data_IF_183715122589
#
_entry.id   IF_183715122589
#
_cell.length_a   1.000
_cell.length_b   1.000
_cell.length_c   1.000
_cell.angle_alpha   90.00
_cell.angle_beta   90.00
_cell.angle_gamma   90.00
#
_symmetry.space_group_name_H-M   'P 1'
#
loop_
_entity.id
_entity.type
_entity.pdbx_description
1 polymer ?
#
# COMPACT_ATOMS: atom_id res chain seq x y z
N UNK A 1 17.25 39.78 5.64
CA UNK A 1 16.61 38.29 5.89
C UNK A 1 17.01 37.23 5.18
N UNK A 2 18.03 36.46 5.97
CA UNK A 2 18.91 35.70 5.24
C UNK A 2 17.51 33.99 4.06
N UNK A 3 17.51 33.93 3.60
CA UNK A 3 16.64 32.56 2.61
C UNK A 3 17.02 31.75 3.44
N UNK A 4 15.89 30.98 3.99
CA UNK A 4 16.10 29.83 4.59
C UNK A 4 16.87 28.90 3.99
N UNK A 5 17.91 28.15 4.03
CA UNK A 5 18.79 27.41 3.34
C UNK A 5 18.12 25.89 3.35
N UNK A 6 17.72 25.85 1.98
CA UNK A 6 16.74 24.76 1.62
C UNK A 6 17.48 23.44 1.98
N UNK A 7 17.28 22.19 2.79
CA UNK A 7 18.17 21.47 2.67
C UNK A 7 17.28 20.06 2.12
N UNK A 8 17.86 19.32 0.85
CA UNK A 8 17.87 18.68 0.29
C UNK A 8 18.54 17.45 0.75
N UNK A 9 18.30 16.24 1.16
CA UNK A 9 18.93 14.52 2.00
C UNK A 9 18.90 13.55 0.67
N UNK A 10 19.59 12.70 0.34
CA UNK A 10 20.06 11.74 0.09
C UNK A 10 18.65 11.04 0.72
N UNK A 11 18.34 9.63 -0.70
CA UNK A 11 17.50 9.31 -0.21
C UNK A 11 17.97 7.79 0.89
N UNK A 12 17.38 7.66 1.66
CA UNK A 12 18.02 6.56 2.44
C UNK A 12 16.98 5.35 2.22
N UNK A 13 18.30 4.28 2.34
CA UNK A 13 17.18 2.99 2.12
C UNK A 13 17.58 2.67 3.85
N UNK A 14 16.14 1.73 4.02
CA UNK A 14 15.35 1.54 4.94
C UNK A 14 15.02 -0.02 5.39
N UNK A 15 15.56 -0.90 5.41
CA UNK A 15 15.23 -1.87 5.43
C UNK A 15 14.55 -2.74 6.74
N UNK A 16 14.71 -1.71 7.55
CA UNK A 16 13.55 -1.75 9.02
C UNK A 16 13.03 -0.66 9.40
N UNK A 17 11.43 -0.16 9.71
CA UNK A 17 11.31 0.72 9.99
C UNK A 17 12.23 1.57 11.41
N UNK A 18 12.29 0.64 12.53
CA UNK A 18 13.33 0.68 12.86
C UNK A 18 14.47 1.93 12.84
N UNK A 19 15.02 1.36 11.76
CA UNK A 19 16.19 1.97 11.14
C UNK A 19 16.09 3.67 10.75
N UNK A 20 14.54 4.06 10.60
CA UNK A 20 13.92 5.41 10.38
C UNK A 20 14.18 5.80 11.14
N UNK A 21 13.81 5.39 12.44
CA UNK A 21 13.61 6.33 14.12
C UNK A 21 15.29 6.69 14.96
N UNK A 22 15.87 5.63 14.38
CA UNK A 22 17.44 5.86 14.50
C UNK A 22 18.31 6.96 14.03
N UNK A 23 17.59 7.44 12.86
CA UNK A 23 18.11 8.46 12.36
C UNK A 23 17.64 10.29 13.23
N UNK A 24 18.49 10.91 12.88
CA UNK A 24 18.72 12.37 13.19
C UNK A 24 17.99 13.05 12.68
N UNK A 25 17.38 12.79 11.71
CA UNK A 25 16.62 13.15 10.31
C UNK A 25 14.86 13.85 11.04
N UNK A 26 14.43 12.68 11.48
CA UNK A 26 13.16 13.54 12.45
C UNK A 26 12.97 13.91 13.40
N UNK A 27 12.42 15.04 13.39
CA UNK A 27 12.15 16.57 13.95
C UNK A 27 11.40 16.98 14.11
N UNK A 28 10.43 17.65 15.23
CA UNK A 28 9.08 18.11 15.89
C UNK A 28 8.57 18.53 14.87
N UNK A 29 9.00 19.38 14.03
CA UNK A 29 8.54 20.33 12.87
C UNK A 29 8.55 19.69 11.30
N UNK A 30 9.01 18.32 11.93
CA UNK A 30 8.74 17.21 10.39
C UNK A 30 7.67 16.91 10.42
N UNK A 31 6.66 16.98 8.83
CA UNK A 31 5.66 16.17 8.65
C UNK A 31 5.96 15.09 7.96
N UNK A 32 5.73 13.43 7.98
CA UNK A 32 5.71 11.84 8.21
C UNK A 32 4.53 11.90 7.30
N UNK A 33 4.76 11.79 6.04
CA UNK A 33 4.61 11.20 4.54
C UNK A 33 4.61 9.35 5.00
N UNK A 34 3.18 8.64 5.08
CA UNK A 34 3.79 7.34 5.23
C UNK A 34 2.91 7.03 4.01
N UNK A 35 3.72 5.85 3.28
CA UNK A 35 2.54 4.67 2.23
C UNK A 35 2.03 3.90 2.79
N UNK A 36 0.87 3.24 2.68
CA UNK A 36 -0.01 2.49 2.95
C UNK A 36 0.43 0.90 2.64
N UNK A 37 0.49 0.72 1.35
CA UNK A 37 0.74 -0.79 1.12
C UNK A 37 1.78 -0.95 0.93
N UNK A 38 2.34 -2.20 1.18
CA UNK A 38 3.85 -3.03 1.95
C UNK A 38 4.78 -1.66 2.70
N UNK A 39 4.25 -1.24 3.41
CA UNK A 39 5.03 -0.21 3.88
C UNK A 39 4.01 0.14 5.27
N UNK A 40 2.89 0.01 5.47
CA UNK A 40 2.15 0.29 6.67
C UNK A 40 1.60 -1.61 7.10
N UNK A 41 1.12 -1.94 5.88
CA UNK A 41 0.44 -3.01 6.23
C UNK A 41 0.44 -3.91 4.81
N UNK A 42 0.35 -5.14 4.52
CA UNK A 42 0.42 -5.83 3.64
C UNK A 42 -0.81 -6.61 3.73
N UNK A 43 -0.90 -7.59 2.41
CA UNK A 43 -2.15 -8.63 2.26
C UNK A 43 -1.53 -9.94 3.09
N UNK A 44 -2.35 -10.57 3.64
CA UNK A 44 -2.08 -11.85 3.91
C UNK A 44 -1.94 -12.84 2.83
N UNK A 45 -2.83 -12.56 2.05
CA UNK A 45 -2.54 -13.18 0.52
C UNK A 45 -2.42 -13.11 -0.58
N UNK A 46 -1.65 -13.67 -1.56
CA UNK A 46 -1.27 -12.91 -3.25
C UNK A 46 -2.04 -12.13 -3.91
N UNK A 47 -3.59 -12.73 -3.47
CA UNK A 47 -4.49 -11.50 -4.24
C UNK A 47 -5.03 -10.21 -3.44
N UNK A 48 -5.73 -9.09 -4.34
CA UNK A 48 -5.16 -7.91 -4.16
C UNK A 48 -4.05 -7.13 -3.08
N UNK A 49 -2.72 -7.94 -3.82
CA UNK A 49 -1.46 -7.03 -3.08
C UNK A 49 -1.11 -5.92 -4.48
N UNK A 50 -0.48 -5.19 -4.55
CA UNK A 50 0.29 -4.36 -5.33
C UNK A 50 0.97 -5.24 -6.41
N UNK A 51 1.28 -6.02 -6.29
CA UNK A 51 2.08 -6.69 -7.31
C UNK A 51 1.00 -7.85 -8.14
N UNK A 52 -0.29 -8.07 -7.81
CA UNK A 52 -1.19 -8.65 -8.09
C UNK A 52 -1.84 -7.80 -9.25
N UNK A 53 -2.02 -6.50 -9.06
CA UNK A 53 -2.46 -5.23 -9.92
C UNK A 53 -1.86 -4.99 -10.91
N UNK A 54 -0.36 -4.68 -10.48
CA UNK A 54 0.50 -4.17 -11.54
C UNK A 54 0.89 -5.73 -12.45
N UNK A 55 0.42 -6.84 -12.24
CA UNK A 55 0.51 -8.02 -13.00
C UNK A 55 -0.44 -8.19 -14.24
N UNK A 56 -1.45 -7.40 -13.59
CA UNK A 56 -2.60 -7.21 -14.31
C UNK A 56 -3.03 -6.09 -15.35
N UNK A 57 -2.52 -5.20 -14.60
CA UNK A 57 -2.36 -3.86 -15.48
C UNK A 57 -1.35 -4.01 -16.70
N UNK A 58 -0.31 -5.19 -16.83
CA UNK A 58 0.53 -5.46 -17.60
C UNK A 58 0.13 -6.07 -18.73
N UNK A 59 -1.05 -7.24 -18.13
CA UNK A 59 -1.86 -8.34 -19.04
C UNK A 59 -2.51 -7.47 -20.03
N UNK A 60 -2.77 -6.18 -19.51
CA UNK A 60 -4.29 -5.56 -19.99
C UNK A 60 -3.32 -4.76 -21.05
N UNK A 61 -2.09 -4.11 -20.81
CA UNK A 61 -1.77 -3.37 -21.75
C UNK A 61 -0.83 -4.20 -22.76
N UNK A 62 -0.73 -5.08 -22.64
CA UNK A 62 -0.15 -6.27 -23.59
C UNK A 62 -1.34 -6.99 -24.56
N UNK A 63 -2.27 -6.85 -24.02
CA UNK A 63 -3.29 -7.69 -24.50
C UNK A 63 -4.70 -7.11 -25.52
N UNK A 64 -4.87 -5.94 -24.59
CA UNK A 64 -6.18 -5.57 -25.02
C UNK A 64 -6.20 -3.92 -24.85
N UNK A 65 -4.90 -3.28 -24.11
CA UNK A 65 -4.99 -2.26 -24.95
C UNK A 65 -5.77 -0.91 -24.95
N UNK A 66 -6.51 -1.09 -24.07
CA UNK A 66 -7.81 0.49 -24.11
C UNK A 66 -8.12 0.98 -22.78
N UNK A 67 -8.28 2.27 -22.68
CA UNK A 67 -8.06 2.90 -21.47
C UNK A 67 -9.51 2.27 -21.26
N UNK A 68 -10.43 1.50 -21.32
CA UNK A 68 -11.66 0.97 -20.83
C UNK A 68 -11.31 -0.46 -19.75
N UNK A 69 -9.92 -1.02 -20.23
CA UNK A 69 -9.85 -2.58 -19.49
C UNK A 69 -9.05 -1.68 -18.23
N UNK A 70 -8.34 -0.45 -18.48
CA UNK A 70 -7.82 -0.53 -17.29
C UNK A 70 -8.74 0.03 -16.30
N UNK A 71 -10.27 0.90 -16.63
CA UNK A 71 -10.81 1.00 -15.96
C UNK A 71 -11.36 -0.27 -14.83
N UNK A 72 -11.67 -0.93 -15.97
CA UNK A 72 -12.26 -2.29 -15.23
C UNK A 72 -11.61 -3.35 -14.40
N UNK A 73 -10.22 -3.40 -14.53
CA UNK A 73 -8.90 -3.77 -13.79
C UNK A 73 -9.04 -3.44 -12.51
N UNK A 74 -8.70 -1.50 -12.48
CA UNK A 74 -8.86 -0.69 -11.27
C UNK A 74 -10.74 -1.13 -10.38
N UNK A 75 -11.52 -1.17 -11.43
CA UNK A 75 -13.07 -2.34 -10.76
C UNK A 75 -13.10 -3.41 -10.13
N UNK A 76 -12.15 -4.25 -10.51
CA UNK A 76 -11.55 -5.28 -10.31
C UNK A 76 -11.14 -5.12 -8.73
N UNK A 77 -10.01 -4.70 -9.07
CA UNK A 77 -9.36 -4.57 -8.38
C UNK A 77 -9.78 -3.69 -6.68
N UNK A 78 -10.48 -2.72 -6.95
CA UNK A 78 -11.80 -2.02 -6.07
C UNK A 78 -12.49 -3.39 -5.13
N UNK A 79 -12.73 -4.68 -5.82
CA UNK A 79 -14.30 -5.29 -5.98
C UNK A 79 -13.77 -6.30 -4.84
N UNK A 80 -12.25 -6.86 -4.83
CA UNK A 80 -11.79 -7.52 -4.42
C UNK A 80 -10.98 -7.28 -3.30
N UNK A 81 -11.04 -6.05 -3.47
CA UNK A 81 -10.42 -5.34 -1.70
C UNK A 81 -11.38 -5.70 -0.45
N UNK A 82 -12.63 -5.77 -0.53
CA UNK A 82 -13.77 -5.88 0.42
C UNK A 82 -13.47 -7.13 1.05
N UNK A 83 -12.71 -8.20 0.22
CA UNK A 83 -12.49 -9.61 0.52
C UNK A 83 -11.27 -10.10 1.40
N UNK A 84 -10.44 -9.29 1.11
CA UNK A 84 -8.82 -9.27 1.40
C UNK A 84 -8.31 -8.76 3.22
N UNK A 85 -8.27 -9.65 3.85
CA UNK A 85 -7.42 -9.52 4.89
C UNK A 85 -6.06 -8.73 4.92
N UNK A 86 -5.38 -8.09 5.36
CA UNK A 86 -4.56 -7.70 5.74
C UNK A 86 -3.95 -7.49 7.34
N UNK A 87 -2.05 -7.45 7.05
CA UNK A 87 -1.56 -7.62 8.19
C UNK A 87 -0.66 -6.39 8.75
N UNK A 88 -0.04 -6.08 9.66
CA UNK A 88 0.88 -4.87 9.68
C UNK A 88 2.26 -5.49 9.08
N UNK A 89 3.18 -4.66 8.35
CA UNK A 89 4.16 -5.02 7.43
C UNK A 89 5.21 -6.07 8.50
N UNK A 90 5.36 -4.90 9.67
CA UNK A 90 6.72 -5.75 10.36
C UNK A 90 5.24 -5.08 12.22
N UNK A 91 6.20 -6.48 13.38
CA UNK A 91 5.42 -6.67 14.20
C UNK A 91 5.43 -4.85 15.04
N UNK A 92 6.02 -4.16 15.02
CA UNK A 92 6.43 -2.89 15.74
C UNK A 92 5.86 -1.75 14.93
N UNK A 93 5.57 -1.87 13.47
CA UNK A 93 4.78 -0.84 12.67
C UNK A 93 4.05 0.11 13.35
N UNK A 94 3.06 -0.08 13.98
CA UNK A 94 2.13 0.73 14.34
C UNK A 94 2.33 0.92 15.59
N UNK A 95 3.25 0.57 16.46
CA UNK A 95 3.40 1.69 17.76
C UNK A 95 4.75 2.36 17.24
N UNK A 96 5.51 2.18 15.95
CA UNK A 96 6.51 2.93 16.18
C UNK A 96 5.65 4.70 15.36
N UNK A 97 4.34 3.88 14.85
CA UNK A 97 3.53 5.27 14.45
C UNK A 97 2.66 5.93 15.69
N UNK A 98 2.36 5.56 16.20
CA UNK A 98 1.45 5.70 17.98
C UNK A 98 2.57 6.48 18.33
N UNK A 99 3.79 6.05 18.44
CA UNK A 99 5.30 6.66 19.08
C UNK A 99 5.06 8.04 18.44
N UNK A 100 5.38 8.00 17.30
CA UNK A 100 5.72 9.11 16.80
C UNK A 100 4.42 10.54 16.60
N UNK A 101 3.10 9.96 16.69
CA UNK A 101 1.80 10.78 17.13
C UNK A 101 1.99 10.83 18.63
N UNK A 102 2.11 10.68 19.51
CA UNK A 102 2.49 10.44 20.98
C UNK A 102 3.75 11.74 21.29
N UNK A 103 4.52 11.71 20.77
CA UNK A 103 5.74 12.97 20.49
C UNK A 103 5.39 14.11 19.62
N UNK A 104 4.13 14.21 18.92
CA UNK A 104 3.52 15.41 18.25
C UNK A 104 4.22 15.33 17.12
N UNK A 105 4.89 14.56 16.31
CA UNK A 105 5.60 14.58 14.86
C UNK A 105 4.33 14.75 14.22
N UNK A 106 3.79 15.21 13.29
CA UNK A 106 2.83 15.35 12.33
C UNK A 106 2.61 14.25 11.66
N UNK A 107 1.56 13.25 11.33
CA UNK A 107 1.62 12.39 10.16
C UNK A 107 0.41 12.13 9.12
N UNK A 108 1.21 11.60 8.07
CA UNK A 108 -0.03 11.86 6.95
C UNK A 108 -0.04 10.48 6.06
N UNK A 109 -0.57 9.93 5.59
CA UNK A 109 -0.63 8.80 4.67
C UNK A 109 -1.17 9.26 3.44
N UNK A 110 -0.54 8.90 2.51
CA UNK A 110 -0.23 8.75 1.06
C UNK A 110 -0.75 7.62 0.48
N UNK A 111 -1.54 7.68 -1.20
CA UNK A 111 -1.65 5.60 -1.16
C UNK A 111 -2.13 5.87 -2.61
N UNK A 112 -1.70 4.76 -3.26
CA UNK A 112 -1.88 4.50 -4.61
C UNK A 112 -3.65 4.23 -4.69
N UNK A 113 -4.20 3.63 -3.54
CA UNK A 113 -5.37 3.41 -3.42
C UNK A 113 -6.83 4.36 -4.00
N UNK A 114 -7.54 3.57 -4.75
CA UNK A 114 -8.68 4.53 -5.26
C UNK A 114 -9.08 5.25 -4.44
N UNK A 115 -9.52 6.58 -4.46
CA UNK A 115 -10.49 7.11 -3.23
C UNK A 115 -11.96 6.62 -3.16
N UNK A 116 -12.47 5.59 -4.11
CA UNK A 116 -13.60 4.75 -3.97
C UNK A 116 -13.39 3.72 -2.68
N UNK A 117 -11.96 3.59 -2.35
CA UNK A 117 -11.56 2.31 -1.27
C UNK A 117 -11.14 3.50 0.26
N UNK A 118 -11.36 4.31 0.34
CA UNK A 118 -11.39 5.46 1.35
C UNK A 118 -12.16 4.59 2.50
N UNK A 119 -13.32 4.49 2.71
CA UNK A 119 -13.86 4.00 4.00
C UNK A 119 -13.32 2.44 4.15
N UNK A 120 -13.37 1.71 2.82
CA UNK A 120 -12.61 0.06 3.67
C UNK A 120 -11.09 0.37 4.02
N UNK A 121 -10.19 1.46 3.10
CA UNK A 121 -9.29 1.81 4.16
C UNK A 121 -8.72 2.33 5.61
N UNK A 122 -9.96 2.92 6.15
CA UNK A 122 -10.12 3.53 7.20
C UNK A 122 -10.45 2.23 8.19
N UNK A 123 -11.60 1.46 7.53
CA UNK A 123 -12.24 0.90 8.43
C UNK A 123 -10.45 -0.80 8.82
N UNK A 124 -10.29 -0.99 7.22
CA UNK A 124 -8.99 -1.80 7.58
C UNK A 124 -7.48 -1.57 8.29
N UNK A 125 -7.25 -0.17 8.79
CA UNK A 125 -6.43 0.48 9.47
C UNK A 125 -7.06 0.09 11.01
N UNK A 126 -8.54 0.62 11.54
CA UNK A 126 -8.85 0.70 12.19
C UNK A 126 -8.67 -0.96 13.32
N UNK A 127 -9.28 -2.08 11.57
CA UNK A 127 -9.21 -3.21 12.56
C UNK A 127 -7.68 -4.14 12.68
N UNK A 128 -6.26 -3.29 12.25
CA UNK A 128 -5.27 -3.63 12.19
C UNK A 128 -4.93 -3.00 13.75
N UNK A 129 -5.37 -1.65 14.52
CA UNK A 129 -4.96 -1.69 15.54
C UNK A 129 -6.18 -0.44 16.02
N UNK A 130 -6.84 -0.94 16.93
CA UNK A 130 -7.86 0.26 17.40
C UNK A 130 -8.28 1.79 18.77
N UNK A 131 -6.28 1.81 17.97
CA UNK A 131 -5.57 2.64 18.65
C UNK A 131 -5.64 3.85 17.20
N UNK A 132 -5.48 3.21 16.06
CA UNK A 132 -6.33 4.30 15.27
C UNK A 132 -7.62 5.01 14.96
N UNK A 133 -8.53 4.55 15.53
CA UNK A 133 -9.77 4.89 15.66
C UNK A 133 -9.81 6.64 15.55
N UNK A 134 -8.88 7.38 16.33
CA UNK A 134 -8.50 8.81 16.19
C UNK A 134 -7.71 9.38 15.56
N UNK A 135 -7.06 8.61 14.64
CA UNK A 135 -6.18 9.01 13.21
C UNK A 135 -5.71 7.69 12.67
N UNK A 136 -5.92 8.10 11.49
CA UNK A 136 -5.87 8.42 10.75
C UNK A 136 -7.46 9.09 10.11
N UNK A 137 -8.23 10.11 9.97
CA UNK A 137 -8.82 9.77 9.62
C UNK A 137 -9.06 10.85 7.89
N UNK A 138 -10.20 10.60 7.76
CA UNK A 138 -9.96 10.58 5.83
C UNK A 138 -9.07 11.68 5.50
N UNK A 139 -9.33 12.96 6.01
CA UNK A 139 -8.51 14.27 5.34
C UNK A 139 -6.94 14.16 5.78
N UNK A 140 -6.21 12.88 6.55
CA UNK A 140 -5.01 12.52 7.11
C UNK A 140 -4.98 11.75 6.05
N UNK A 141 -5.19 11.00 4.95
CA UNK A 141 -5.23 10.14 3.52
C UNK A 141 -4.97 10.69 2.18
N UNK A 142 -3.92 11.10 1.63
CA UNK A 142 -3.91 11.43 0.10
C UNK A 142 -4.40 10.55 -0.81
N UNK A 143 -5.16 10.13 -1.46
CA UNK A 143 -5.67 8.65 -2.37
C UNK A 143 -5.27 9.18 -3.58
N UNK A 144 -4.37 8.89 -4.00
CA UNK A 144 -3.40 9.45 -5.85
C UNK A 144 -4.21 8.47 -6.67
N UNK A 145 -4.98 7.80 -6.39
CA UNK A 145 -5.54 6.36 -7.45
C UNK A 145 -4.53 6.42 -8.92
N UNK A 146 -3.60 5.84 -8.34
CA UNK A 146 -2.34 5.50 -9.16
C UNK A 146 -1.29 6.37 -9.84
N UNK A 147 -1.81 8.14 -9.51
CA UNK A 147 -1.32 9.36 -9.74
C UNK A 147 0.20 9.43 -8.97
N UNK A 148 0.85 10.35 -9.99
CA UNK A 148 2.22 10.38 -9.64
C UNK A 148 2.13 11.13 -8.10
N UNK A 149 2.70 10.70 -6.97
CA UNK A 149 2.44 10.96 -5.58
C UNK A 149 2.43 12.29 -5.26
N UNK A 150 3.98 13.07 -6.05
CA UNK A 150 4.93 14.41 -5.52
C UNK A 150 3.68 15.12 -6.35
N UNK A 151 2.92 15.20 -6.82
CA UNK A 151 1.73 16.17 -7.61
C UNK A 151 0.14 16.06 -7.42
N UNK A 152 0.42 14.46 -6.46
CA UNK A 152 -0.89 14.72 -5.42
C UNK A 152 -0.39 15.49 -4.19
N UNK A 153 0.73 14.99 -3.62
CA UNK A 153 1.23 15.84 -2.73
C UNK A 153 1.41 17.46 -2.81
N UNK A 154 1.30 18.00 -3.72
CA UNK A 154 1.46 19.29 -4.16
C UNK A 154 0.09 20.02 -4.11
N UNK A 155 -0.77 19.49 -4.88
CA UNK A 155 -2.50 19.09 -4.40
C UNK A 155 -3.28 19.56 -3.16
N UNK A 156 -2.63 19.11 -2.16
CA UNK A 156 -3.15 18.27 -1.25
C UNK A 156 -3.12 19.87 -0.33
N UNK A 157 -2.13 20.67 -0.61
CA UNK A 157 -1.11 21.74 0.31
C UNK A 157 -1.44 21.82 1.83
N UNK A 158 -1.80 20.04 2.22
CA UNK A 158 -0.95 19.99 3.78
C UNK A 158 0.55 20.00 4.21
N UNK A 159 0.87 20.91 3.37
CA UNK A 159 2.16 21.62 4.47
C UNK A 159 2.37 22.89 3.76
N UNK A 160 3.31 23.55 4.95
CA UNK A 160 3.54 25.14 4.96
C UNK A 160 5.27 25.14 4.30
N UNK A 161 5.61 25.92 3.61
CA UNK A 161 6.81 26.62 3.36
C UNK A 161 8.10 25.95 4.17
N UNK A 162 8.12 26.13 5.48
CA UNK A 162 8.40 25.68 6.65
C UNK A 162 9.09 24.55 6.87
N UNK A 163 7.95 23.73 6.34
CA UNK A 163 7.76 21.89 6.79
C UNK A 163 9.15 21.42 6.55
N UNK A 164 9.34 20.97 7.49
CA UNK A 164 10.14 19.34 6.79
C UNK A 164 9.75 17.88 7.23
N UNK A 165 9.64 17.71 5.32
CA UNK A 165 8.73 16.73 4.51
C UNK A 165 9.79 15.48 4.90
N UNK A 166 8.88 14.23 5.09
CA UNK A 166 9.94 12.96 5.11
C UNK A 166 8.75 11.93 4.48
N UNK A 167 9.28 11.39 3.39
CA UNK A 167 8.36 10.35 2.64
C UNK A 167 9.02 9.00 3.13
N UNK A 168 8.38 8.26 3.42
CA UNK A 168 8.58 6.56 3.91
C UNK A 168 7.66 5.78 2.71
N UNK A 169 8.21 5.26 1.72
CA UNK A 169 7.48 4.55 0.99
C UNK A 169 8.48 2.80 0.27
N UNK A 170 7.27 1.83 -0.30
CA UNK A 170 8.42 0.53 -0.40
C UNK A 170 8.84 1.12 -1.81
N UNK A 171 8.07 1.53 -2.90
CA UNK A 171 8.68 2.01 -4.19
C UNK A 171 9.47 3.50 -4.29
N UNK A 172 10.76 3.26 -4.72
CA UNK A 172 12.26 4.12 -4.57
C UNK A 172 11.13 5.32 -5.23
N UNK A 173 10.66 5.46 -6.70
CA UNK A 173 10.45 5.87 -7.68
C UNK A 173 8.58 6.92 -6.98
N UNK A 174 8.76 6.30 -6.23
CA UNK A 174 7.75 7.37 -5.43
C UNK A 174 8.00 8.42 -4.15
N UNK A 175 9.61 7.81 -3.80
CA UNK A 175 9.88 9.36 -2.57
C UNK A 175 10.48 9.78 -3.37
N UNK A 176 11.67 9.63 -4.68
CA UNK A 176 11.86 10.41 -5.85
C UNK A 176 11.06 11.41 -6.86
N UNK A 177 9.89 10.27 -6.77
CA UNK A 177 8.65 11.86 -7.17
C UNK A 177 8.07 13.34 -6.29
N UNK A 178 8.38 12.51 -4.72
CA UNK A 178 7.91 13.38 -3.89
C UNK A 178 9.80 14.39 -3.88
N UNK A 179 10.60 13.74 -3.74
CA UNK A 179 12.24 14.38 -3.95
C UNK A 179 11.91 15.97 -4.80
N UNK A 180 11.34 15.64 -5.77
CA UNK A 180 11.65 16.48 -7.03
C UNK A 180 10.51 17.92 -6.98
N UNK A 181 9.25 17.35 -6.07
CA UNK A 181 8.39 18.18 -6.11
C UNK A 181 8.91 19.43 -5.09
N UNK A 182 9.24 18.85 -4.04
CA UNK A 182 10.09 19.59 -2.32
C UNK A 182 11.14 20.59 -3.04
N UNK A 183 12.16 19.45 -3.49
CA UNK A 183 13.50 20.43 -4.66
C UNK A 183 12.81 21.99 -5.23
N UNK A 184 11.85 21.72 -6.03
CA UNK A 184 11.14 22.98 -7.07
C UNK A 184 10.13 24.17 -6.46
N UNK A 185 9.82 23.12 -4.53
CA UNK A 185 8.72 24.36 -3.90
C UNK A 185 9.94 24.66 -2.95
N UNK A 186 11.52 24.68 -2.79
CA UNK A 186 12.19 24.68 -2.07
C UNK A 186 12.00 24.16 -0.38
N UNK A 187 11.48 23.47 -0.30
CA UNK A 187 10.80 22.46 0.80
C UNK A 187 12.04 21.69 1.27
N UNK A 188 12.44 21.97 2.65
CA UNK A 188 13.27 20.88 3.29
C UNK A 188 12.54 18.71 3.17
N UNK A 189 13.73 18.50 3.11
CA UNK A 189 13.22 16.22 2.36
C UNK A 189 13.96 15.96 2.69
N UNK A 190 13.33 14.82 3.16
CA UNK A 190 14.49 13.56 3.91
C UNK A 190 13.22 12.40 3.56
N UNK A 191 14.06 11.45 2.17
CA UNK A 191 13.15 10.16 1.51
C UNK A 191 13.89 9.00 2.39
N UNK A 192 12.50 8.09 2.80
CA UNK A 192 13.06 6.85 3.18
C UNK A 192 12.52 5.93 1.64
N UNK A 193 13.35 4.76 1.57
CA UNK A 193 12.66 4.04 0.52
C UNK A 193 13.36 2.58 1.33
N UNK A 194 12.32 2.32 2.30
CA UNK A 194 11.71 0.72 2.85
C UNK A 194 11.93 -0.02 1.97
N UNK A 195 12.48 -1.08 2.07
CA UNK A 195 12.89 -2.46 1.36
C UNK A 195 12.55 -3.72 2.34
N UNK A 196 12.14 -3.63 3.28
CA UNK A 196 11.48 -4.89 4.31
C UNK A 196 10.83 -5.85 3.46
N UNK A 197 10.04 -5.69 2.82
CA UNK A 197 9.43 -7.11 1.89
C UNK A 197 9.85 -7.46 0.36
N UNK A 198 11.28 -6.78 0.05
CA UNK A 198 11.64 -6.91 -1.14
C UNK A 198 12.06 -8.13 -1.52
N UNK A 199 12.50 -9.12 -0.84
CA UNK A 199 11.56 -10.71 -1.19
C UNK A 199 10.54 -11.38 -1.08
N UNK A 200 10.02 -10.69 -0.16
CA UNK A 200 8.23 -11.55 -0.81
C UNK A 200 7.73 -10.80 -1.93
N UNK A 201 8.04 -9.51 -1.87
CA UNK A 201 7.49 -9.03 -3.49
C UNK A 201 7.99 -9.33 -4.87
N UNK A 202 9.50 -9.86 -4.66
CA UNK A 202 10.14 -10.38 -5.64
C UNK A 202 9.41 -12.22 -5.61
N UNK A 203 9.13 -12.37 -4.85
CA UNK A 203 8.88 -14.19 -4.69
C UNK A 203 6.80 -14.16 -4.97
N UNK A 204 6.44 -12.90 -5.20
CA UNK A 204 4.80 -13.15 -5.59
C UNK A 204 4.57 -13.77 -7.09
N UNK A 205 3.56 -14.95 -6.28
CA UNK A 205 2.83 -16.14 -7.11
C UNK A 205 1.42 -15.61 -7.84
N UNK A 206 1.92 -15.26 -9.03
CA UNK A 206 0.14 -15.32 -9.77
C UNK A 206 -0.28 -16.38 -9.91
N UNK A 207 -0.42 -17.50 -9.85
CA UNK A 207 -1.11 -18.46 -9.98
C UNK A 207 -1.77 -18.72 -8.32
N UNK A 208 -1.34 -18.23 -7.59
CA UNK A 208 -1.61 -18.41 -5.98
C UNK A 208 -3.05 -17.01 -5.93
N UNK A 209 -2.78 -15.86 -6.32
CA UNK A 209 -3.71 -14.78 -6.48
C UNK A 209 -4.63 -15.34 -7.52
N UNK A 210 -4.34 -16.00 -8.45
CA UNK A 210 -5.46 -16.74 -9.45
C UNK A 210 -6.44 -17.43 -8.69
N UNK A 211 -5.47 -18.68 -8.06
CA UNK A 211 -6.24 -19.49 -7.08
C UNK A 211 -7.37 -18.74 -6.16
N UNK A 212 -7.35 -17.93 -5.16
CA UNK A 212 -7.66 -17.36 -4.30
C UNK A 212 -8.81 -16.54 -4.94
N UNK A 213 -8.66 -16.01 -6.41
CA UNK A 213 -9.73 -15.01 -6.71
C UNK A 213 -10.98 -15.98 -7.42
N UNK A 214 -10.29 -17.17 -7.63
CA UNK A 214 -11.69 -18.13 -8.05
C UNK A 214 -12.52 -18.77 -6.99
N UNK A 215 -11.87 -18.75 -5.67
CA UNK A 215 -12.81 -19.05 -4.31
C UNK A 215 -13.68 -17.82 -4.33
N UNK A 216 -13.50 -16.32 -4.65
CA UNK A 216 -14.29 -15.22 -4.52
C UNK A 216 -15.22 -14.95 -5.28
N UNK A 217 -15.19 -15.27 -6.64
CA UNK A 217 -14.97 -15.07 -7.98
C UNK A 217 -16.77 -14.71 -8.06
N UNK A 218 -17.17 -15.45 -7.63
CA UNK A 218 -18.97 -15.69 -7.28
C UNK A 218 -19.14 -14.37 -6.57
N UNK A 219 -18.92 -14.37 -5.68
CA UNK A 219 -19.27 -13.14 -4.77
C UNK A 219 -18.96 -11.49 -5.59
N UNK A 220 -18.40 -11.16 -6.61
CA UNK A 220 -17.78 -10.61 -7.14
C UNK A 220 -19.61 -10.19 -8.18
N UNK A 221 -19.52 -8.62 -8.18
CA UNK A 221 -20.46 -8.29 -9.28
C UNK A 221 -20.34 -8.97 -10.46
N UNK A 222 -21.41 -9.10 -11.55
CA UNK A 222 -21.64 -10.26 -12.67
C UNK A 222 -20.78 -9.38 -13.78
N UNK A 223 -20.66 -8.46 -14.10
CA UNK A 223 -19.85 -7.80 -15.16
C UNK A 223 -18.37 -7.68 -14.45
N UNK A 224 -17.87 -7.79 -13.67
CA UNK A 224 -16.67 -8.28 -13.06
C UNK A 224 -16.16 -9.72 -13.39
N UNK A 225 -17.39 -11.15 -13.12
CA UNK A 225 -17.47 -11.87 -13.06
C UNK A 225 -17.16 -12.39 -14.72
N UNK A 226 -17.75 -11.69 -15.69
CA UNK A 226 -17.56 -11.70 -17.21
C UNK A 226 -16.39 -11.19 -17.84
N UNK A 227 -15.48 -10.11 -17.01
CA UNK A 227 -14.16 -9.41 -17.02
C UNK A 227 -13.28 -10.58 -16.89
N UNK A 228 -13.18 -11.26 -15.53
CA UNK A 228 -13.15 -12.02 -15.12
C UNK A 228 -12.34 -13.63 -16.12
N UNK A 229 -13.59 -13.90 -16.94
CA UNK A 229 -13.85 -14.78 -17.37
C UNK A 229 -12.77 -14.35 -19.02
N UNK A 230 -13.28 -13.16 -19.39
CA UNK A 230 -12.27 -12.65 -20.63
C UNK A 230 -10.84 -12.58 -20.43
N UNK A 231 -10.46 -11.95 -19.46
CA UNK A 231 -8.84 -11.97 -19.16
C UNK A 231 -8.61 -13.66 -18.89
N UNK A 232 -9.26 -14.79 -19.08
CA UNK A 232 -8.94 -15.79 -18.28
C UNK A 232 -7.97 -16.16 -17.44
N UNK A 233 -8.26 -15.78 -16.26
CA UNK A 233 -7.46 -15.11 -14.85
C UNK A 233 -7.81 -16.71 -14.22
N UNK A 234 -8.18 -17.16 -14.37
CA UNK A 234 -8.93 -18.73 -13.62
C UNK A 234 -8.76 -19.74 -14.59
N UNK A 235 -9.14 -19.71 -15.56
CA UNK A 235 -8.63 -21.36 -16.41
C UNK A 235 -7.46 -22.21 -16.11
N UNK A 236 -6.40 -21.58 -15.91
CA UNK A 236 -4.99 -22.17 -15.26
C UNK A 236 -4.72 -23.06 -14.25
N UNK A 237 -5.66 -22.79 -13.37
CA UNK A 237 -5.41 -23.36 -12.07
C UNK A 237 -6.10 -25.07 -12.10
N UNK A 238 -4.66 -25.90 -12.14
CA UNK A 238 -4.40 -27.31 -11.96
C UNK A 238 -5.14 -27.58 -11.37
N UNK A 239 -6.47 -28.82 -11.19
CA UNK A 239 -7.05 -29.28 -10.35
C UNK A 239 -5.99 -30.27 -8.39
N UNK A 240 -4.91 -30.09 -9.30
CA UNK A 240 -4.10 -30.72 -7.99
C UNK A 240 -3.57 -29.71 -6.90
N UNK A 241 -3.57 -28.19 -6.90
CA UNK A 241 -3.30 -27.49 -6.02
C UNK A 241 -4.91 -27.27 -4.81
N UNK A 242 -6.21 -27.50 -5.69
CA UNK A 242 -6.96 -27.55 -4.88
C UNK A 242 -7.09 -28.61 -3.92
N UNK A 243 -6.79 -29.95 -3.71
CA UNK A 243 -6.48 -30.78 -2.81
C UNK A 243 -5.64 -30.80 -1.69
N UNK A 244 -4.42 -29.98 -1.89
CA UNK A 244 -3.52 -29.55 -1.16
C UNK A 244 -3.92 -28.55 0.21
N UNK A 245 -4.54 -27.61 -0.21
CA UNK A 245 -5.16 -26.22 0.97
C UNK A 245 -6.13 -26.84 1.79
N UNK A 246 -7.08 -27.99 0.83
CA UNK A 246 -8.27 -28.44 1.84
C UNK A 246 -7.72 -29.48 2.71
N UNK A 247 -6.21 -30.30 2.94
CA UNK A 247 -5.56 -31.38 3.44
C UNK A 247 -4.98 -30.55 4.79
N UNK A 248 -4.47 -28.98 4.53
CA UNK A 248 -4.14 -28.26 5.62
C UNK A 248 -5.17 -27.62 6.18
N UNK A 249 -6.19 -27.26 5.56
CA UNK A 249 -7.28 -26.60 6.61
C UNK A 249 -7.65 -27.89 7.44
N UNK A 250 -7.79 -28.84 7.06
CA UNK A 250 -8.61 -30.20 7.75
C UNK A 250 -7.62 -30.87 8.61
N UNK A 251 -6.44 -30.47 8.52
CA UNK A 251 -5.36 -30.86 9.73
C UNK A 251 -5.71 -29.39 10.79
N UNK A 252 -5.75 -28.52 10.44
CA UNK A 252 -5.87 -27.40 11.72
C UNK A 252 -6.96 -27.20 12.46
N UNK A 253 -8.36 -28.11 11.98
CA UNK A 253 -9.34 -28.35 12.72
C UNK A 253 -9.58 -29.22 13.58
N UNK A 254 -8.25 -30.38 13.78
CA UNK A 254 -8.58 -31.44 14.44
C UNK A 254 -8.45 -31.13 15.81
N UNK A 255 -9.66 -31.89 16.66
CA UNK A 255 -9.68 -30.94 18.14
C UNK A 255 -8.60 -31.97 18.76
N UNK A 256 -7.44 -30.99 19.21
CA UNK A 256 -6.53 -31.67 20.62
C UNK A 256 -7.45 -32.60 21.68
N UNK A 257 -7.58 -34.31 21.76
CA UNK A 257 -7.85 -35.00 22.05
C UNK A 257 -7.07 -34.91 23.78
N UNK A 258 -8.36 -34.54 24.99
CA UNK A 258 -7.55 -34.53 26.52
C UNK A 258 -6.67 -35.25 26.96
#
# INVERSE_FOLDING_TARGET
>A
MDDPITTIKPIFHAPRLKAILNRKEIHFNSIVYWDLDNTIFQTKKELGSDEWISHLMTIAKSKLGTASEIQLIKELYNAVQHFIEIMPVERDTLKIIAFLNHIGVTQRLITARSPALKTLTLKQLTDLDPSMTTWPRSKDIIFCDAQHRGRALFKSHLFSQNDHIIMIDDKYQNVEAVQAITQRQHLNFTGFHYTYLTDKVAAFDMHQANFQLLLIKHLLPLHIQDFINRLELTYEVQPQLYLKEKSSEDAQSSPKRP
#
